data_IF_858112911902
#
_entry.id   IF_858112911902
#
_cell.length_a   1.000
_cell.length_b   1.000
_cell.length_c   1.000
_cell.angle_alpha   90.00
_cell.angle_beta   90.00
_cell.angle_gamma   90.00
#
_symmetry.space_group_name_H-M   'P 1'
#
loop_
_entity.id
_entity.type
_entity.pdbx_description
1 polymer ?
#
# COMPACT_ATOMS: atom_id res chain seq x y z
N UNK A 1 -15.90 -27.21 18.47
CA UNK A 1 -15.27 -26.72 17.64
C UNK A 1 -15.67 -27.42 16.85
N UNK A 2 -16.31 -27.88 15.35
CA UNK A 2 -15.25 -28.55 14.67
C UNK A 2 -13.66 -28.65 14.75
N UNK A 3 -13.00 -29.75 13.80
CA UNK A 3 -12.23 -29.67 13.24
C UNK A 3 -11.15 -28.90 12.51
N UNK A 4 -12.29 -28.76 11.77
CA UNK A 4 -11.99 -27.77 10.12
C UNK A 4 -11.72 -26.17 10.98
N UNK A 5 -12.68 -25.63 11.95
CA UNK A 5 -12.43 -24.76 12.49
C UNK A 5 -11.21 -24.54 13.69
N UNK A 6 -10.71 -25.47 14.48
CA UNK A 6 -9.62 -25.45 15.12
C UNK A 6 -8.12 -25.56 14.37
N UNK A 7 -8.27 -25.98 12.52
CA UNK A 7 -7.38 -25.81 12.09
C UNK A 7 -7.06 -24.64 11.77
N UNK A 8 -8.43 -23.64 11.14
CA UNK A 8 -8.14 -22.26 10.68
C UNK A 8 -8.23 -21.71 11.93
N UNK A 9 -8.54 -21.20 12.68
CA UNK A 9 -8.17 -20.93 14.05
C UNK A 9 -6.65 -20.68 14.51
N UNK A 10 -6.04 -21.97 14.28
CA UNK A 10 -4.38 -22.59 14.27
C UNK A 10 -3.98 -21.58 13.51
N UNK A 11 -4.35 -21.19 11.95
CA UNK A 11 -3.41 -20.95 10.88
C UNK A 11 -3.94 -19.98 10.95
N UNK A 12 -4.75 -19.15 11.20
CA UNK A 12 -4.99 -17.58 12.19
C UNK A 12 -3.91 -17.09 13.04
N UNK A 13 -3.74 -17.77 13.77
CA UNK A 13 -2.83 -17.72 15.10
C UNK A 13 -1.44 -17.70 14.22
N UNK A 14 -1.14 -18.69 13.73
CA UNK A 14 0.26 -18.84 12.70
C UNK A 14 0.63 -17.62 12.21
N UNK A 15 0.01 -17.11 11.52
CA UNK A 15 -0.28 -15.87 10.56
C UNK A 15 0.07 -14.55 11.49
N UNK A 16 -0.96 -14.33 12.56
CA UNK A 16 -1.10 -13.19 13.52
C UNK A 16 0.34 -13.01 13.89
N UNK A 17 1.18 -14.41 14.61
CA UNK A 17 2.81 -14.37 15.44
C UNK A 17 3.49 -14.07 14.12
N UNK A 18 3.36 -14.94 13.21
CA UNK A 18 4.48 -14.51 12.12
C UNK A 18 4.86 -13.27 11.41
N UNK A 19 3.83 -12.25 11.03
CA UNK A 19 3.35 -11.25 10.99
C UNK A 19 3.92 -10.33 11.96
N UNK A 20 4.03 -10.48 13.49
CA UNK A 20 4.42 -9.61 14.74
C UNK A 20 6.20 -9.58 14.70
N UNK A 21 6.38 -11.78 14.15
CA UNK A 21 7.97 -11.56 14.18
C UNK A 21 8.25 -11.00 13.33
N UNK A 22 8.01 -10.97 11.92
CA UNK A 22 8.58 -10.20 11.13
C UNK A 22 8.49 -7.99 10.99
N UNK A 23 7.35 -7.96 11.70
CA UNK A 23 7.99 -6.48 12.02
C UNK A 23 8.94 -6.42 13.21
N UNK A 24 9.21 -7.17 14.02
CA UNK A 24 9.64 -6.90 15.25
C UNK A 24 11.54 -7.28 14.64
N UNK A 25 11.63 -8.06 13.72
CA UNK A 25 13.28 -8.23 13.33
C UNK A 25 13.44 -6.88 12.10
N UNK A 26 12.57 -6.26 11.71
CA UNK A 26 12.87 -5.51 10.94
C UNK A 26 13.31 -5.38 9.81
N UNK A 27 14.09 -6.99 9.53
CA UNK A 27 14.69 -7.39 8.05
C UNK A 27 13.57 -8.01 7.13
N UNK A 28 12.12 -8.01 7.45
CA UNK A 28 11.70 -8.78 7.01
C UNK A 28 11.98 -10.65 6.61
N UNK A 29 12.60 -10.98 7.58
CA UNK A 29 12.73 -12.44 7.66
C UNK A 29 12.96 -13.15 8.85
N UNK A 30 12.41 -14.20 9.13
CA UNK A 30 11.94 -15.07 10.59
C UNK A 30 12.41 -16.51 9.83
N UNK A 31 12.89 -17.32 11.04
CA UNK A 31 12.78 -18.63 10.67
C UNK A 31 11.67 -19.08 10.86
N UNK A 32 11.58 -20.23 10.48
CA UNK A 32 10.11 -21.43 10.77
C UNK A 32 10.28 -21.99 12.20
N UNK A 33 11.88 -22.11 12.67
CA UNK A 33 12.02 -22.68 13.97
C UNK A 33 11.61 -21.82 15.00
N UNK A 34 12.45 -20.34 14.94
CA UNK A 34 11.66 -19.07 15.75
C UNK A 34 10.08 -19.06 15.97
N UNK A 35 9.41 -18.96 14.83
CA UNK A 35 7.92 -19.30 15.04
C UNK A 35 7.23 -20.36 15.56
N UNK A 36 7.73 -22.11 15.20
CA UNK A 36 7.72 -22.99 15.77
C UNK A 36 7.58 -23.26 17.28
N UNK A 37 8.86 -22.58 17.59
CA UNK A 37 8.78 -22.68 19.79
C UNK A 37 8.43 -21.06 20.08
N UNK A 38 8.01 -20.05 19.35
CA UNK A 38 7.04 -18.95 19.85
C UNK A 38 5.61 -19.62 19.98
N UNK A 39 5.27 -20.56 19.24
CA UNK A 39 3.90 -20.78 19.15
C UNK A 39 3.58 -21.97 20.18
N UNK A 40 4.55 -23.07 20.73
CA UNK A 40 4.70 -23.91 21.31
C UNK A 40 4.52 -25.21 20.36
N UNK A 41 4.43 -25.49 18.94
CA UNK A 41 4.45 -26.04 17.99
C UNK A 41 5.54 -27.03 17.18
N UNK A 42 5.40 -27.95 17.31
CA UNK A 42 6.03 -28.72 16.25
C UNK A 42 6.61 -28.54 15.34
N UNK A 43 7.59 -28.52 14.47
CA UNK A 43 8.01 -28.03 12.93
C UNK A 43 6.57 -28.81 12.03
N UNK A 44 6.82 -29.71 11.95
CA UNK A 44 5.63 -31.04 11.44
C UNK A 44 4.17 -30.16 11.46
N UNK A 45 3.83 -29.68 12.40
CA UNK A 45 2.35 -28.50 12.70
C UNK A 45 2.73 -27.35 11.78
N UNK A 46 3.59 -26.51 11.58
CA UNK A 46 3.76 -25.47 10.66
C UNK A 46 3.68 -25.56 9.47
N UNK A 47 4.50 -27.19 8.65
CA UNK A 47 4.55 -27.14 7.15
C UNK A 47 3.03 -27.91 6.79
N UNK A 48 2.06 -28.34 7.76
CA UNK A 48 1.10 -28.71 7.07
C UNK A 48 0.07 -27.90 7.11
N UNK A 49 0.42 -26.28 7.28
CA UNK A 49 -0.65 -25.24 7.21
C UNK A 49 0.17 -24.37 6.17
N UNK A 50 1.53 -24.53 5.89
CA UNK A 50 2.29 -23.92 5.02
C UNK A 50 3.16 -24.74 4.48
N UNK A 51 3.29 -24.82 2.92
CA UNK A 51 4.56 -25.83 2.39
C UNK A 51 5.54 -24.92 2.09
N UNK A 52 5.92 -24.05 2.39
CA UNK A 52 6.85 -22.97 1.96
C UNK A 52 6.65 -21.73 3.30
N UNK A 53 8.00 -21.03 3.35
CA UNK A 53 7.61 -19.92 4.39
C UNK A 53 7.78 -18.49 3.03
N UNK A 54 8.08 -18.75 1.72
CA UNK A 54 7.41 -17.85 0.87
C UNK A 54 6.03 -17.69 0.87
N UNK A 55 5.16 -19.37 0.60
CA UNK A 55 3.91 -19.66 1.34
C UNK A 55 2.94 -18.81 2.48
N UNK A 56 3.81 -18.62 3.57
CA UNK A 56 3.67 -17.94 4.46
C UNK A 56 3.52 -16.77 4.45
N UNK A 57 4.38 -15.89 3.90
CA UNK A 57 4.83 -14.60 3.55
C UNK A 57 3.78 -14.28 2.74
N UNK A 58 3.70 -14.87 1.25
CA UNK A 58 2.73 -14.40 0.68
C UNK A 58 0.95 -14.35 1.18
N UNK A 59 0.27 -15.47 2.04
CA UNK A 59 -0.23 -15.97 2.59
C UNK A 59 -0.94 -14.22 3.82
N UNK A 60 0.17 -14.05 4.71
CA UNK A 60 0.34 -12.39 5.58
C UNK A 60 -0.14 -11.64 4.87
N UNK A 61 0.58 -11.48 3.39
CA UNK A 61 0.34 -10.36 2.89
C UNK A 61 -1.32 -10.45 1.94
N UNK A 62 -1.74 -11.32 1.38
CA UNK A 62 -3.36 -11.73 1.23
C UNK A 62 -3.96 -11.49 2.22
N UNK A 63 -3.90 -11.95 3.70
CA UNK A 63 -4.35 -11.33 4.38
C UNK A 63 -4.71 -10.20 5.38
N UNK A 64 -3.04 -9.21 4.77
CA UNK A 64 -2.99 -7.83 4.90
C UNK A 64 -3.98 -7.00 4.00
N UNK A 65 -4.00 -7.43 2.77
CA UNK A 65 -4.56 -6.80 1.29
C UNK A 65 -6.63 -7.29 1.89
N UNK A 66 -6.72 -8.08 1.98
CA UNK A 66 -8.27 -8.65 3.17
C UNK A 66 -8.38 -7.52 3.88
N UNK A 67 -7.72 -7.48 5.29
CA UNK A 67 -7.94 -6.47 5.98
C UNK A 67 -8.28 -4.93 5.44
N UNK A 68 -7.38 -4.56 4.19
CA UNK A 68 -7.59 -3.19 3.51
C UNK A 68 -8.74 -3.21 2.95
N UNK A 69 -8.87 -4.25 2.12
CA UNK A 69 -10.48 -4.31 1.48
C UNK A 69 -11.34 -3.97 2.31
N UNK A 70 -11.32 -4.90 3.76
CA UNK A 70 -12.40 -4.79 4.76
C UNK A 70 -12.82 -3.57 5.19
N UNK A 71 -11.64 -2.98 5.60
CA UNK A 71 -11.82 -1.64 6.13
C UNK A 71 -12.59 -0.81 5.37
N UNK A 72 -12.38 -0.31 3.74
CA UNK A 72 -12.59 -0.02 2.88
C UNK A 72 -14.64 -0.40 2.79
N UNK A 73 -15.02 -1.17 3.30
CA UNK A 73 -16.09 -1.40 2.86
C UNK A 73 -17.38 -1.08 3.93
N UNK A 74 -16.69 -0.11 4.59
CA UNK A 74 -17.19 0.75 6.02
C UNK A 74 -18.22 1.62 5.58
N UNK A 75 -19.39 1.48 5.46
CA UNK A 75 -20.06 2.68 4.56
C UNK A 75 -20.32 3.78 5.20
N UNK A 76 -19.76 4.92 5.11
CA UNK A 76 -19.40 5.97 5.33
C UNK A 76 -19.59 7.48 4.76
N UNK A 77 -19.48 8.39 4.68
CA UNK A 77 -19.53 9.75 4.13
C UNK A 77 -18.11 9.51 3.02
N UNK A 78 -18.16 9.85 1.81
CA UNK A 78 -17.12 10.12 1.32
C UNK A 78 -16.05 10.51 0.92
N UNK A 79 -15.94 11.63 2.15
CA UNK A 79 -15.06 12.11 2.95
C UNK A 79 -14.13 11.26 3.74
N UNK A 80 -15.23 10.99 4.81
CA UNK A 80 -14.79 9.66 5.57
C UNK A 80 -14.25 8.47 4.79
N UNK A 81 -14.66 7.98 4.16
CA UNK A 81 -14.07 7.01 3.22
C UNK A 81 -12.94 7.37 2.81
N UNK A 82 -12.62 8.64 1.85
CA UNK A 82 -10.89 8.70 1.53
C UNK A 82 -10.13 9.24 2.85
N UNK A 83 -10.40 10.36 3.80
CA UNK A 83 -9.41 9.85 4.84
C UNK A 83 -9.33 8.41 5.74
N UNK A 84 -9.91 7.62 5.30
CA UNK A 84 -9.72 6.57 5.72
C UNK A 84 -8.60 5.99 5.41
N UNK A 85 -8.62 5.64 3.71
CA UNK A 85 -8.15 5.23 2.93
C UNK A 85 -6.38 5.79 2.72
N UNK A 86 -6.50 6.92 3.14
CA UNK A 86 -4.99 7.63 2.84
C UNK A 86 -4.39 7.34 4.26
N UNK A 87 -5.34 7.38 5.60
CA UNK A 87 -4.52 6.94 6.67
C UNK A 87 -3.99 5.45 7.28
N UNK A 88 -4.55 4.65 6.49
CA UNK A 88 -4.57 3.10 6.39
C UNK A 88 -3.13 3.02 6.15
N UNK A 89 -2.08 3.92 4.85
CA UNK A 89 -1.17 3.70 4.63
C UNK A 89 -0.18 4.60 5.56
N UNK A 90 -0.79 5.44 6.55
CA UNK A 90 0.16 6.33 7.35
C UNK A 90 0.41 6.00 9.06
N UNK A 91 -0.72 4.95 9.06
CA UNK A 91 -0.39 4.19 10.59
C UNK A 91 0.11 3.56 10.74
N UNK A 92 0.66 2.79 9.85
CA UNK A 92 1.33 1.45 10.20
C UNK A 92 2.20 1.42 9.21
N UNK A 93 3.32 2.32 8.72
CA UNK A 93 4.10 2.37 7.98
C UNK A 93 5.28 1.79 8.04
N UNK A 94 5.92 1.11 8.39
CA UNK A 94 7.03 -0.05 8.82
C UNK A 94 6.38 -1.08 8.33
N UNK A 95 4.57 -1.57 8.95
CA UNK A 95 4.04 -3.04 8.43
C UNK A 95 3.69 -2.49 6.32
N UNK A 96 3.82 -1.67 6.43
CA UNK A 96 2.87 -1.00 4.50
C UNK A 96 4.69 -1.21 3.70
N UNK A 97 6.14 -0.50 4.31
CA UNK A 97 7.11 -0.61 3.56
C UNK A 97 7.32 -1.82 3.92
N UNK A 98 7.29 -2.97 4.99
CA UNK A 98 8.53 -4.21 5.15
C UNK A 98 7.19 -5.24 3.87
N UNK A 99 6.08 -5.28 3.84
CA UNK A 99 5.00 -5.66 2.92
C UNK A 99 5.36 -5.73 1.42
N UNK A 100 5.43 -4.44 1.23
CA UNK A 100 5.65 -4.31 -0.11
C UNK A 100 7.42 -4.89 -0.96
N UNK A 101 8.14 -5.25 0.04
CA UNK A 101 9.54 -5.65 -0.09
C UNK A 101 9.32 -7.08 0.02
N UNK A 102 8.87 -7.52 0.95
CA UNK A 102 8.64 -9.17 1.06
C UNK A 102 7.69 -9.57 -0.03
N UNK A 103 6.93 -8.97 -1.04
CA UNK A 103 6.26 -9.40 -2.05
C UNK A 103 6.82 -8.66 -3.32
N UNK A 104 8.03 -7.94 -3.76
CA UNK A 104 8.68 -7.70 -4.60
C UNK A 104 9.86 -9.21 -4.58
N UNK A 105 10.13 -9.30 -3.81
CA UNK A 105 11.19 -10.45 -3.47
C UNK A 105 10.79 -11.61 -3.61
N UNK A 106 9.10 -11.99 -3.01
CA UNK A 106 8.46 -13.21 -4.01
C UNK A 106 8.43 -13.29 -5.39
N UNK A 107 7.76 -11.85 -5.85
CA UNK A 107 7.55 -11.72 -7.18
C UNK A 107 8.89 -12.35 -8.21
N UNK A 108 9.78 -11.75 -7.35
CA UNK A 108 11.01 -12.11 -8.44
C UNK A 108 11.40 -13.45 -8.00
N UNK A 109 11.38 -14.24 -7.11
CA UNK A 109 12.40 -15.05 -6.61
C UNK A 109 11.00 -16.52 -6.76
N UNK A 110 10.54 -16.33 -5.98
CA UNK A 110 9.42 -17.30 -5.31
C UNK A 110 9.15 -18.62 -6.59
N UNK A 111 8.56 -19.62 -6.71
CA UNK A 111 8.29 -20.39 -7.50
C UNK A 111 7.26 -21.43 -7.00
N UNK A 112 5.73 -21.33 -7.58
CA UNK A 112 4.98 -22.35 -7.42
C UNK A 112 3.92 -21.43 -6.78
N UNK A 113 3.90 -20.09 -6.47
CA UNK A 113 3.34 -19.20 -5.60
C UNK A 113 1.89 -18.61 -6.81
N UNK A 114 1.57 -19.28 -8.21
CA UNK A 114 1.18 -18.53 -8.92
C UNK A 114 -0.33 -18.25 -8.51
N UNK A 115 -1.12 -19.14 -8.20
CA UNK A 115 -2.37 -19.50 -7.93
C UNK A 115 -2.68 -18.34 -6.50
N UNK A 116 -1.62 -18.19 -5.94
CA UNK A 116 -1.58 -17.32 -4.57
C UNK A 116 -1.27 -15.41 -4.57
N UNK A 117 -0.81 -15.96 -6.03
CA UNK A 117 -0.48 -14.46 -6.39
C UNK A 117 -1.66 -13.77 -7.48
N UNK A 118 -2.47 -14.93 -7.96
CA UNK A 118 -4.05 -14.50 -8.65
C UNK A 118 -4.84 -14.56 -7.81
N UNK A 119 -5.11 -15.11 -6.43
CA UNK A 119 -5.42 -14.69 -5.17
C UNK A 119 -5.04 -13.00 -4.57
N UNK A 120 -4.29 -12.70 -4.76
CA UNK A 120 -4.18 -11.19 -3.80
C UNK A 120 -3.99 -10.02 -5.60
N UNK A 121 -4.28 -10.71 -7.08
CA UNK A 121 -4.73 -9.77 -7.58
C UNK A 121 -6.03 -9.48 -7.64
N UNK A 122 -6.69 -10.75 -7.44
CA UNK A 122 -8.75 -10.85 -7.06
C UNK A 122 -8.80 -9.23 -6.34
N UNK A 123 -8.49 -9.55 -4.94
CA UNK A 123 -8.58 -8.55 -3.77
C UNK A 123 -7.87 -7.35 -3.90
N UNK A 124 -6.94 -7.40 -4.96
CA UNK A 124 -6.75 -5.65 -4.95
C UNK A 124 -7.48 -5.08 -6.01
N UNK A 125 -7.62 -5.88 -7.12
CA UNK A 125 -8.48 -5.61 -7.49
C UNK A 125 -9.88 -5.46 -7.68
N UNK A 126 -10.88 -5.84 -6.68
CA UNK A 126 -11.86 -5.27 -6.26
C UNK A 126 -11.62 -4.29 -5.30
N UNK A 127 -10.57 -4.34 -4.01
CA UNK A 127 -9.93 -2.92 -3.10
C UNK A 127 -10.19 -1.72 -4.36
N UNK A 128 -9.46 -1.86 -5.35
CA UNK A 128 -9.00 -0.50 -6.61
C UNK A 128 -10.38 -0.38 -7.01
N UNK A 129 -11.32 -1.38 -7.87
CA UNK A 129 -12.57 -0.68 -7.92
C UNK A 129 -13.78 0.64 -6.96
N UNK A 130 -13.54 -0.61 -5.27
CA UNK A 130 -14.21 0.19 -4.50
C UNK A 130 -13.35 1.66 -4.10
N UNK A 131 -12.16 1.56 -4.17
CA UNK A 131 -11.44 3.39 -4.01
C UNK A 131 -11.22 3.64 -5.22
N UNK A 132 -11.68 3.56 -6.42
CA UNK A 132 -11.68 4.39 -7.50
C UNK A 132 -13.45 5.24 -7.54
N UNK A 133 -14.50 3.98 -7.23
CA UNK A 133 -15.63 4.80 -6.78
C UNK A 133 -15.64 5.85 -5.97
N UNK A 134 -15.15 5.49 -4.72
CA UNK A 134 -14.61 6.25 -3.56
C UNK A 134 -14.33 7.89 -3.59
N UNK A 135 -13.10 7.49 -4.59
CA UNK A 135 -12.35 8.40 -4.92
C UNK A 135 -13.33 9.43 -5.96
N UNK A 136 -13.83 9.34 -7.03
CA UNK A 136 -14.94 9.71 -7.87
C UNK A 136 -15.43 10.76 -7.36
N UNK A 137 -16.42 10.19 -6.08
CA UNK A 137 -17.85 10.67 -5.38
C UNK A 137 -17.15 11.66 -4.72
N UNK A 138 -15.94 11.45 -4.04
CA UNK A 138 -14.91 12.71 -3.39
C UNK A 138 -14.64 14.34 -3.82
N UNK A 139 -13.71 13.72 -5.61
CA UNK A 139 -13.68 14.88 -6.52
C UNK A 139 -14.61 15.11 -6.72
N UNK A 140 -16.25 14.85 -7.37
CA UNK A 140 -17.58 15.70 -7.31
C UNK A 140 -17.75 16.44 -6.43
N UNK A 141 -17.29 15.98 -5.08
CA UNK A 141 -17.77 16.62 -3.83
C UNK A 141 -17.11 17.92 -3.54
N UNK A 142 -16.09 17.93 -4.37
CA UNK A 142 -14.90 19.15 -4.33
C UNK A 142 -14.90 19.73 -5.12
N UNK A 143 -15.72 19.80 -6.18
CA UNK A 143 -16.12 20.46 -7.47
C UNK A 143 -14.49 20.21 -8.11
N UNK A 144 -13.75 19.03 -8.38
CA UNK A 144 -12.52 19.43 -8.27
C UNK A 144 -12.15 18.44 -9.91
N UNK A 145 -11.22 19.30 -10.82
CA UNK A 145 -10.94 19.35 -12.02
C UNK A 145 -10.17 17.78 -12.59
N UNK A 146 -9.42 17.21 -10.98
CA UNK A 146 -8.44 16.55 -11.04
C UNK A 146 -9.21 15.14 -11.96
N UNK A 147 -8.37 14.36 -12.23
CA UNK A 147 -8.83 12.66 -12.75
C UNK A 147 -8.84 12.09 -11.53
N UNK A 148 -9.52 10.74 -11.45
CA UNK A 148 -9.61 10.07 -10.48
C UNK A 148 -8.22 9.45 -10.22
N UNK A 149 -7.90 8.98 -11.74
CA UNK A 149 -6.07 8.24 -11.46
C UNK A 149 -5.58 8.83 -11.07
N UNK A 150 -5.30 10.86 -11.65
CA UNK A 150 -4.12 11.33 -11.11
C UNK A 150 -4.27 12.03 -9.69
N UNK A 151 -5.16 12.16 -9.40
CA UNK A 151 -5.08 12.07 -7.32
C UNK A 151 -5.25 10.65 -6.84
N UNK A 152 -5.55 9.58 -7.22
CA UNK A 152 -4.64 8.17 -6.52
C UNK A 152 -3.54 8.17 -6.75
N UNK A 153 -2.97 8.34 -7.62
CA UNK A 153 -1.65 8.17 -8.28
C UNK A 153 -0.98 9.14 -7.16
N UNK A 154 -1.02 10.34 -6.87
CA UNK A 154 -0.69 11.71 -6.11
C UNK A 154 -0.50 11.52 -4.65
N UNK A 155 -1.94 10.67 -4.19
CA UNK A 155 -2.04 10.57 -2.83
C UNK A 155 -0.98 9.15 -2.42
N UNK A 156 -0.97 8.47 -3.18
CA UNK A 156 0.09 7.04 -3.39
C UNK A 156 1.39 7.50 -3.11
N UNK A 157 1.89 8.40 -3.95
CA UNK A 157 3.06 8.71 -4.27
C UNK A 157 3.80 9.80 -2.64
N UNK A 158 2.90 10.46 -2.27
CA UNK A 158 2.62 11.00 -0.90
C UNK A 158 2.65 10.30 0.37
N UNK A 159 1.81 9.49 -0.05
CA UNK A 159 1.61 7.87 0.85
C UNK A 159 3.03 7.16 1.14
N UNK A 160 3.68 6.90 -0.23
CA UNK A 160 4.55 6.05 0.07
C UNK A 160 5.79 6.88 0.75
N UNK A 161 5.78 7.85 0.27
CA UNK A 161 6.96 9.31 0.73
C UNK A 161 6.87 9.55 1.84
N UNK A 162 5.35 9.90 2.37
CA UNK A 162 5.22 9.81 4.43
C UNK A 162 5.55 8.72 5.22
N UNK A 163 5.13 7.28 4.61
CA UNK A 163 5.79 6.24 5.20
C UNK A 163 7.10 6.07 5.25
N UNK A 164 7.90 6.53 4.40
CA UNK A 164 9.36 6.37 4.29
C UNK A 164 9.89 7.35 5.29
N UNK A 165 9.05 8.27 5.29
CA UNK A 165 9.44 9.85 6.59
C UNK A 165 9.65 9.47 7.89
N UNK A 166 7.83 8.68 7.90
CA UNK A 166 8.12 8.81 9.61
C UNK A 166 8.30 7.23 10.04
N UNK A 167 8.75 6.37 9.41
CA UNK A 167 9.71 4.88 9.47
C UNK A 167 11.17 5.32 9.76
N UNK A 168 11.56 6.34 9.45
CA UNK A 168 12.91 7.00 9.17
C UNK A 168 13.62 7.39 10.92
N UNK A 169 14.63 7.03 11.48
CA UNK A 169 14.81 7.83 12.84
C UNK A 169 15.33 8.82 12.40
N UNK A 170 16.46 8.66 11.34
CA UNK A 170 17.30 9.95 11.18
C UNK A 170 16.27 11.06 10.82
N UNK A 171 15.44 11.01 9.73
CA UNK A 171 14.04 12.59 9.71
C UNK A 171 13.74 12.71 10.50
N UNK A 172 13.14 11.84 11.55
CA UNK A 172 12.32 12.19 12.77
C UNK A 172 13.40 13.58 13.58
N UNK A 173 14.50 13.47 13.40
CA UNK A 173 15.34 14.65 14.06
C UNK A 173 15.23 15.81 13.54
N UNK A 174 14.49 15.87 12.18
CA UNK A 174 14.67 17.26 11.93
C UNK A 174 13.06 17.61 11.05
N UNK A 175 11.92 16.65 11.10
CA UNK A 175 11.09 16.85 11.08
C UNK A 175 9.89 17.13 11.82
N UNK A 176 10.08 16.86 13.05
CA UNK A 176 9.36 16.93 14.13
C UNK A 176 8.49 15.70 14.47
N UNK A 177 7.78 15.62 15.41
CA UNK A 177 6.57 14.95 15.57
C UNK A 177 6.24 14.23 14.64
N UNK A 178 6.02 12.84 15.21
CA UNK A 178 5.61 11.89 14.05
C UNK A 178 4.06 12.14 13.92
N UNK A 179 3.26 12.50 14.73
CA UNK A 179 2.14 12.70 14.39
C UNK A 179 1.72 13.85 13.63
N UNK A 180 2.28 14.87 14.12
CA UNK A 180 2.43 16.56 13.49
C UNK A 180 2.65 16.34 11.87
N UNK A 181 3.22 15.59 11.25
CA UNK A 181 4.06 14.93 10.19
C UNK A 181 2.39 14.30 9.18
N UNK A 182 2.43 13.38 10.57
CA UNK A 182 1.08 12.88 9.80
C UNK A 182 -0.31 13.08 9.59
N UNK A 183 -0.55 14.37 10.40
CA UNK A 183 -1.54 15.31 10.31
C UNK A 183 -1.20 15.80 9.26
N UNK A 184 -0.41 16.33 8.86
CA UNK A 184 0.32 17.48 7.66
C UNK A 184 0.34 16.79 6.32
N UNK A 185 0.80 15.74 6.38
CA UNK A 185 0.46 15.06 5.11
C UNK A 185 -1.25 14.32 4.84
N UNK A 186 -1.99 14.12 5.74
CA UNK A 186 -3.37 13.67 5.53
C UNK A 186 -4.07 14.87 4.86
N UNK A 187 -3.80 15.81 6.07
CA UNK A 187 -4.52 17.63 5.59
C UNK A 187 -4.10 18.02 4.50
N UNK A 188 -2.50 17.68 3.01
CA UNK A 188 -2.15 17.77 2.25
C UNK A 188 -3.20 17.18 1.62
N UNK A 189 -3.33 15.75 1.25
CA UNK A 189 -3.27 15.01 0.05
C UNK A 189 -5.08 14.87 0.72
N UNK A 190 -5.97 15.66 1.22
CA UNK A 190 -6.99 16.08 1.56
C UNK A 190 -7.53 17.23 0.71
N UNK A 191 -6.69 17.96 0.97
CA UNK A 191 -6.77 19.37 0.49
C UNK A 191 -6.19 19.37 -1.13
N UNK A 192 -5.48 18.49 -1.61
CA UNK A 192 -5.17 18.41 -2.70
C UNK A 192 -6.63 18.39 -4.15
N UNK A 193 -8.03 18.25 -3.83
CA UNK A 193 -9.03 18.35 -4.88
C UNK A 193 -9.16 19.80 -4.98
N UNK A 194 -8.74 20.77 -3.95
CA UNK A 194 -9.51 22.42 -3.94
C UNK A 194 -8.52 23.06 -4.75
N UNK A 195 -7.02 22.47 -4.65
CA UNK A 195 -6.10 23.15 -5.65
C UNK A 195 -6.43 22.93 -7.05
N UNK A 196 -7.17 22.13 -7.83
CA UNK A 196 -7.86 21.88 -8.80
C UNK A 196 -8.92 22.18 -9.23
N UNK A 197 -9.85 23.24 -8.94
CA UNK A 197 -11.34 23.50 -9.56
C UNK A 197 -11.37 22.88 -10.57
N UNK A 198 -12.95 22.46 -10.85
CA UNK A 198 -12.98 22.47 -12.06
C UNK A 198 -13.22 23.45 -12.96
N UNK A 199 -12.50 23.73 -14.16
CA UNK A 199 -12.46 24.36 -14.85
C UNK A 199 -13.57 24.53 -15.62
N UNK A 200 -14.84 25.75 -16.13
CA UNK A 200 -15.28 25.48 -17.53
C UNK A 200 -14.18 25.77 -18.69
N UNK A 201 -14.65 25.15 -19.69
CA UNK A 201 -13.71 24.36 -20.78
C UNK A 201 -12.86 25.51 -21.37
N UNK A 202 -12.00 26.51 -20.19
CA UNK A 202 -11.46 27.81 -21.64
C UNK A 202 -10.19 27.53 -20.89
N UNK A 203 -9.37 27.35 -19.82
CA UNK A 203 -8.21 26.89 -19.48
C UNK A 203 -7.12 25.53 -19.64
N UNK A 204 -6.82 25.89 -21.04
CA UNK A 204 -5.84 25.06 -21.34
C UNK A 204 -4.21 24.89 -20.88
N UNK A 205 -4.10 26.18 -20.51
CA UNK A 205 -2.72 26.43 -20.69
C UNK A 205 -1.44 25.45 -19.66
N UNK A 206 -2.05 24.91 -18.44
CA UNK A 206 -1.49 23.57 -18.06
C UNK A 206 -1.05 22.70 -18.70
N UNK A 207 -2.08 21.87 -19.70
CA UNK A 207 -1.74 20.38 -20.59
C UNK A 207 -0.34 21.14 -21.70
N UNK A 208 -0.55 22.49 -21.94
CA UNK A 208 0.29 23.22 -23.34
C UNK A 208 1.45 22.87 -22.37
N UNK A 209 1.32 23.53 -21.29
CA UNK A 209 3.02 23.63 -20.17
C UNK A 209 4.14 22.41 -20.49
N UNK A 210 2.83 20.85 -19.91
CA UNK A 210 3.51 19.64 -19.47
C UNK A 210 3.94 19.56 -20.53
N UNK A 211 3.40 19.40 -21.99
CA UNK A 211 3.61 19.00 -23.67
C UNK A 211 4.98 19.80 -23.95
N UNK A 212 5.21 21.27 -23.72
CA UNK A 212 6.16 21.73 -24.50
C UNK A 212 7.61 21.39 -23.30
N UNK A 213 7.22 21.48 -21.51
CA UNK A 213 8.48 20.67 -21.11
C UNK A 213 9.19 19.41 -21.22
N UNK A 214 8.23 18.55 -21.83
CA UNK A 214 8.20 17.19 -22.71
C UNK A 214 8.66 17.14 -23.37
N UNK A 215 8.64 17.77 -24.64
CA UNK A 215 9.07 18.00 -25.86
C UNK A 215 10.79 18.87 -25.63
N UNK A 216 10.58 19.42 -25.10
CA UNK A 216 12.47 20.35 -24.67
C UNK A 216 13.07 19.29 -24.15
N UNK A 217 12.48 18.33 -22.89
CA UNK A 217 13.49 17.60 -22.89
C UNK A 217 13.65 16.26 -23.43
N UNK A 218 13.10 15.80 -24.65
CA UNK A 218 13.02 15.15 -25.82
C UNK A 218 14.11 15.24 -27.08
N UNK A 219 14.32 16.86 -27.27
CA UNK A 219 14.88 17.25 -27.70
C UNK A 219 16.22 17.42 -27.37
N UNK A 220 16.57 17.85 -26.02
CA UNK A 220 17.78 17.54 -25.45
C UNK A 220 18.53 16.39 -25.11
N UNK A 221 17.86 15.33 -24.99
CA UNK A 221 18.31 13.94 -25.00
C UNK A 221 18.65 13.89 -26.27
N UNK A 222 18.07 13.75 -27.58
CA UNK A 222 18.62 14.17 -28.94
C UNK A 222 19.54 14.64 -29.68
N UNK A 223 19.58 15.15 -28.96
CA UNK A 223 21.05 16.48 -29.36
C UNK A 223 22.01 16.17 -28.89
N UNK A 224 22.30 14.98 -27.50
CA UNK A 224 23.21 14.36 -26.93
C UNK A 224 23.83 13.03 -27.37
N UNK A 225 23.08 12.60 -27.89
CA UNK A 225 23.44 11.11 -28.56
C UNK A 225 24.06 11.33 -30.49
N UNK A 226 23.42 12.61 -30.98
CA UNK A 226 24.23 13.15 -31.94
C UNK A 226 25.65 13.39 -32.04
N UNK A 227 25.69 13.74 -31.12
CA UNK A 227 27.82 14.56 -30.49
C UNK A 227 28.50 13.39 -29.89
N UNK A 228 28.56 12.54 -30.39
CA UNK A 228 29.31 11.23 -29.48
C UNK A 228 29.92 10.15 -30.98
#
# INVERSE_FOLDING_TARGET
MSRQQQFKNREEKILATAEQLLLEAGSGDITLDSLADQLDLAKGTLYKHFSSKDELYLRIIIRYEEQLFNINKIDDSVSAGVSRMILQQLMSPQKALLFNQIEERLAASAQGLNRMFGELYEIRRARMKRLIDLTSGYLQSQNSGLSTRDYLSTIWAIGQGGASLLNSSFYQRYLGRRDTLRVALVQQMLDLPKQYPSVDEEDDDMVDLVNQIDSESEAHIQSQDTSS
#
